data_IF_612924423302
#
_entry.id   IF_612924423302
#
_cell.length_a   1.000
_cell.length_b   1.000
_cell.length_c   1.000
_cell.angle_alpha   90.00
_cell.angle_beta   90.00
_cell.angle_gamma   90.00
#
_symmetry.space_group_name_H-M   'P 1'
#
loop_
_entity.id
_entity.type
_entity.pdbx_description
1 polymer ?
#
# COMPACT_ATOMS: atom_id res chain seq x y z
N UNK A 1 -6.16 -17.01 -58.61
CA UNK A 1 -6.66 -16.36 -57.23
C UNK A 1 -5.11 -16.27 -56.78
N UNK A 2 -4.69 -14.90 -56.55
CA UNK A 2 -3.37 -14.50 -56.13
C UNK A 2 -3.52 -13.99 -54.88
N UNK A 3 -2.84 -14.61 -54.01
CA UNK A 3 -3.27 -14.39 -52.39
C UNK A 3 -1.43 -13.58 -52.50
N UNK A 4 -1.62 -12.54 -52.34
CA UNK A 4 -0.89 -11.96 -51.92
C UNK A 4 0.10 -12.30 -50.13
N UNK A 5 0.49 -12.73 -49.92
CA UNK A 5 1.73 -13.00 -48.68
C UNK A 5 2.32 -12.03 -48.36
N UNK A 6 2.16 -10.78 -47.40
CA UNK A 6 2.72 -10.13 -47.01
C UNK A 6 3.65 -10.72 -45.57
N UNK A 7 4.78 -10.92 -45.91
CA UNK A 7 5.62 -11.68 -45.06
C UNK A 7 6.36 -10.41 -44.61
N UNK A 8 5.83 -9.57 -43.21
CA UNK A 8 6.38 -8.73 -42.88
C UNK A 8 7.31 -9.79 -41.43
N UNK A 9 8.45 -10.18 -41.09
CA UNK A 9 9.35 -11.03 -40.50
C UNK A 9 9.83 -9.43 -39.44
N UNK A 10 9.50 -9.01 -38.64
CA UNK A 10 10.03 -8.58 -37.70
C UNK A 10 10.95 -9.09 -36.57
N UNK A 11 12.45 -9.10 -36.49
CA UNK A 11 12.96 -9.88 -36.12
C UNK A 11 13.75 -9.61 -34.73
N UNK A 12 12.73 -10.29 -33.53
CA UNK A 12 13.01 -9.96 -32.40
C UNK A 12 13.53 -11.27 -31.71
N UNK A 13 14.16 -12.40 -31.44
CA UNK A 13 14.79 -13.66 -31.11
C UNK A 13 14.99 -14.79 -31.91
N UNK A 14 16.60 -14.74 -32.52
CA UNK A 14 16.49 -16.18 -33.85
C UNK A 14 16.16 -17.01 -33.76
N UNK A 15 15.53 -17.17 -32.88
CA UNK A 15 15.16 -19.20 -32.48
C UNK A 15 13.69 -19.06 -32.10
N UNK A 16 12.66 -18.35 -32.67
CA UNK A 16 11.46 -18.42 -32.46
C UNK A 16 10.56 -18.18 -33.73
N UNK A 17 9.81 -18.36 -34.11
CA UNK A 17 8.67 -18.00 -35.22
C UNK A 17 7.81 -17.85 -34.76
N UNK A 18 7.02 -16.57 -35.59
CA UNK A 18 5.43 -16.42 -34.77
C UNK A 18 4.59 -16.68 -36.44
N UNK A 19 3.40 -16.53 -36.08
CA UNK A 19 1.86 -16.69 -37.01
C UNK A 19 1.06 -16.29 -36.46
N UNK A 20 0.62 -15.50 -37.13
CA UNK A 20 -0.60 -14.97 -36.86
C UNK A 20 -2.03 -15.34 -37.98
N UNK A 21 -3.33 -15.77 -37.64
CA UNK A 21 -4.38 -16.21 -38.79
C UNK A 21 -4.90 -14.94 -38.76
N UNK A 22 -5.45 -15.26 -39.88
CA UNK A 22 -6.99 -14.31 -40.31
C UNK A 22 -8.00 -13.88 -39.14
N UNK A 23 -8.52 -14.72 -38.15
CA UNK A 23 -9.00 -14.61 -36.70
C UNK A 23 -8.38 -13.97 -35.84
N UNK A 24 -7.31 -13.64 -35.89
CA UNK A 24 -6.42 -12.67 -34.89
C UNK A 24 -5.26 -13.84 -33.93
N UNK A 25 -5.60 -15.34 -34.14
CA UNK A 25 -4.98 -15.98 -32.99
C UNK A 25 -3.84 -15.98 -33.42
N UNK A 26 -2.37 -15.85 -32.03
CA UNK A 26 -1.33 -15.74 -32.47
C UNK A 26 -0.79 -17.49 -32.29
N UNK A 27 0.42 -17.90 -32.52
CA UNK A 27 0.65 -18.82 -32.45
C UNK A 27 2.57 -18.76 -32.87
N UNK A 28 3.18 -19.43 -31.62
CA UNK A 28 4.45 -19.19 -32.02
C UNK A 28 5.46 -21.12 -31.82
N UNK A 29 6.60 -20.89 -32.27
CA UNK A 29 7.04 -22.41 -32.54
C UNK A 29 8.42 -21.95 -31.97
N UNK A 30 9.63 -22.92 -31.12
CA UNK A 30 11.11 -22.45 -31.27
C UNK A 30 11.54 -23.20 -32.34
N UNK A 31 12.65 -22.63 -32.78
CA UNK A 31 13.63 -23.38 -33.83
C UNK A 31 14.78 -23.81 -32.68
N UNK A 32 15.20 -25.24 -33.17
CA UNK A 32 16.58 -25.38 -33.08
C UNK A 32 17.17 -25.03 -33.47
N UNK A 33 18.43 -24.28 -32.23
CA UNK A 33 19.43 -23.69 -33.40
C UNK A 33 20.63 -24.41 -34.17
N UNK A 34 20.43 -25.33 -33.49
CA UNK A 34 21.52 -26.76 -33.89
C UNK A 34 21.16 -27.18 -35.59
N UNK A 35 19.85 -27.56 -35.35
CA UNK A 35 19.61 -28.57 -36.79
C UNK A 35 18.66 -27.59 -37.61
N UNK A 36 18.03 -26.51 -37.23
CA UNK A 36 17.23 -25.66 -37.97
C UNK A 36 16.09 -26.08 -38.03
N UNK A 37 15.36 -26.88 -37.58
CA UNK A 37 14.39 -27.53 -37.42
C UNK A 37 13.21 -26.98 -36.29
N UNK A 38 11.74 -26.79 -37.04
CA UNK A 38 10.97 -26.13 -35.95
C UNK A 38 10.18 -26.90 -35.62
N UNK A 39 9.97 -26.71 -34.20
CA UNK A 39 9.47 -27.28 -33.07
C UNK A 39 7.46 -27.15 -33.60
N UNK A 40 6.55 -27.59 -32.94
CA UNK A 40 5.25 -27.67 -32.69
C UNK A 40 4.77 -25.89 -32.19
N UNK A 41 3.81 -25.71 -33.63
CA UNK A 41 3.09 -24.77 -32.83
C UNK A 41 2.14 -24.24 -31.69
N UNK A 42 2.35 -23.88 -30.81
CA UNK A 42 1.75 -23.59 -29.62
C UNK A 42 1.19 -21.87 -29.65
N UNK A 43 0.04 -22.56 -29.63
CA UNK A 43 -1.16 -20.74 -29.14
C UNK A 43 -0.31 -19.93 -27.97
N UNK A 44 -0.43 -18.34 -28.47
CA UNK A 44 -0.34 -17.76 -28.28
C UNK A 44 -1.26 -17.10 -26.85
N UNK A 45 -1.79 -17.91 -26.05
CA UNK A 45 -2.75 -17.14 -25.50
C UNK A 45 -2.15 -15.53 -25.53
N UNK A 46 -3.50 -14.59 -25.37
CA UNK A 46 -3.31 -13.35 -25.05
C UNK A 46 -2.63 -13.53 -23.38
N UNK A 47 -2.00 -12.85 -22.92
CA UNK A 47 -1.92 -12.43 -21.55
C UNK A 47 -3.24 -11.99 -20.90
N UNK A 48 -3.63 -12.81 -19.89
CA UNK A 48 -4.90 -12.80 -19.08
C UNK A 48 -4.65 -11.12 -18.59
N UNK A 49 -6.06 -10.38 -19.25
CA UNK A 49 -6.00 -8.86 -19.01
C UNK A 49 -5.59 -8.38 -17.97
N UNK A 50 -4.61 -7.61 -17.15
CA UNK A 50 -4.16 -7.17 -16.38
C UNK A 50 -5.30 -6.51 -15.51
N UNK A 51 -5.27 -7.16 -14.55
CA UNK A 51 -6.64 -6.86 -13.49
C UNK A 51 -6.21 -5.47 -13.31
N UNK A 52 -7.14 -4.28 -13.22
CA UNK A 52 -7.43 -3.63 -13.06
C UNK A 52 -7.11 -3.39 -11.42
N UNK A 53 -6.35 -2.14 -10.99
CA UNK A 53 -5.39 -1.82 -10.05
C UNK A 53 -6.78 -1.63 -8.93
N UNK A 54 -6.89 -2.46 -7.47
CA UNK A 54 -8.12 -2.25 -7.12
C UNK A 54 -7.36 -1.26 -5.66
N UNK A 55 -8.49 -0.50 -5.39
CA UNK A 55 -8.56 0.54 -4.80
C UNK A 55 -8.04 -0.35 -2.82
N UNK A 56 -6.50 0.30 -2.35
CA UNK A 56 -6.50 -0.51 -1.13
C UNK A 56 -6.34 0.35 0.12
N UNK A 57 -5.73 -0.06 1.19
CA UNK A 57 -6.15 0.80 2.70
C UNK A 57 -4.81 0.07 3.25
N UNK A 58 -4.38 1.31 4.07
CA UNK A 58 -2.97 0.96 4.43
C UNK A 58 -2.66 1.74 5.82
N UNK A 59 -2.22 1.40 6.51
CA UNK A 59 -1.47 1.80 7.96
C UNK A 59 -0.25 2.62 7.23
N UNK A 60 0.36 3.67 7.53
CA UNK A 60 1.65 3.98 7.56
C UNK A 60 2.30 4.73 8.42
N UNK A 61 3.57 4.33 9.02
CA UNK A 61 4.08 4.64 10.15
C UNK A 61 5.32 5.42 9.39
N UNK A 62 5.58 6.59 9.99
CA UNK A 62 6.05 7.81 8.89
C UNK A 62 7.48 7.88 10.61
N UNK A 63 9.01 7.91 10.51
CA UNK A 63 9.80 8.37 11.41
C UNK A 63 9.33 9.97 12.15
N UNK A 64 9.58 9.94 13.07
CA UNK A 64 9.73 11.50 13.45
C UNK A 64 11.01 11.72 14.01
N UNK A 65 11.30 13.18 14.75
CA UNK A 65 12.63 13.44 15.42
C UNK A 65 12.87 12.15 16.43
N UNK A 66 14.20 12.01 16.43
CA UNK A 66 14.89 11.29 17.24
C UNK A 66 14.07 11.32 18.73
N UNK A 67 13.61 10.27 18.66
CA UNK A 67 13.23 10.23 20.24
C UNK A 67 11.17 10.27 20.38
N UNK A 68 11.11 10.45 19.12
CA UNK A 68 9.82 10.28 19.41
C UNK A 68 9.16 9.52 18.67
N UNK A 69 8.14 8.70 19.36
CA UNK A 69 7.35 7.72 18.99
C UNK A 69 6.73 7.93 17.13
N UNK A 70 6.39 6.93 16.09
CA UNK A 70 6.28 6.56 14.77
C UNK A 70 5.10 7.62 14.80
N UNK A 71 4.86 8.39 13.98
CA UNK A 71 3.58 9.02 13.60
C UNK A 71 2.88 7.57 12.65
N UNK A 72 1.59 7.86 13.01
CA UNK A 72 0.59 6.44 12.34
C UNK A 72 -0.32 7.08 11.59
N UNK A 73 -0.60 6.85 10.49
CA UNK A 73 -1.58 7.59 9.87
C UNK A 73 -2.23 6.12 8.70
N UNK A 74 -4.08 6.35 8.57
CA UNK A 74 -4.31 5.31 7.39
C UNK A 74 -3.93 5.95 6.01
N UNK A 75 -4.34 5.23 4.74
CA UNK A 75 -4.11 5.91 3.52
C UNK A 75 -4.45 5.19 2.35
N UNK A 76 -5.92 5.58 1.77
CA UNK A 76 -6.25 4.70 1.06
C UNK A 76 -5.97 5.39 -0.49
N UNK A 77 -5.19 4.35 -1.46
CA UNK A 77 -5.57 4.37 -3.00
C UNK A 77 -5.30 3.63 -4.12
N UNK A 78 -5.42 4.03 -5.22
CA UNK A 78 -5.25 2.90 -6.38
C UNK A 78 -3.45 2.59 -6.79
N UNK A 79 -3.21 1.50 -6.36
CA UNK A 79 -2.14 1.20 -7.36
C UNK A 79 -0.80 1.59 -5.83
N UNK A 80 0.20 0.76 -6.36
CA UNK A 80 1.70 1.33 -5.11
C UNK A 80 2.62 2.18 -5.89
N UNK A 81 2.28 2.94 -6.13
CA UNK A 81 3.47 3.68 -6.81
C UNK A 81 3.60 5.34 -6.35
N UNK A 82 4.93 5.68 -6.51
CA UNK A 82 5.48 7.05 -6.53
C UNK A 82 4.55 7.95 -6.52
N UNK A 83 3.34 7.98 -7.84
CA UNK A 83 2.61 8.75 -8.95
C UNK A 83 1.20 8.42 -7.87
N UNK A 84 1.09 7.00 -7.03
CA UNK A 84 -0.19 6.80 -6.39
C UNK A 84 -1.10 7.89 -5.62
N UNK A 85 -1.79 8.54 -5.86
CA UNK A 85 -2.79 9.83 -5.00
C UNK A 85 -3.82 8.99 -4.52
N UNK A 86 -4.00 9.31 -2.80
CA UNK A 86 -4.93 9.01 -2.21
C UNK A 86 -5.62 9.83 -1.16
N UNK A 87 -6.53 9.21 -0.36
CA UNK A 87 -6.60 9.98 0.92
C UNK A 87 -6.15 9.78 1.98
N UNK A 88 -5.73 10.64 3.10
CA UNK A 88 -5.02 10.24 4.45
C UNK A 88 -5.82 10.54 5.54
N UNK A 89 -5.94 10.05 6.30
CA UNK A 89 -6.41 9.91 7.65
C UNK A 89 -5.49 10.11 8.86
N UNK A 90 -5.24 11.03 9.51
CA UNK A 90 -4.24 11.10 10.74
C UNK A 90 -4.65 11.93 11.37
N UNK A 91 -4.55 12.23 12.99
CA UNK A 91 -4.35 13.06 13.76
C UNK A 91 -2.89 13.78 14.11
N UNK A 92 -2.84 14.72 14.29
CA UNK A 92 -1.76 15.47 14.28
C UNK A 92 -1.52 16.66 15.96
N UNK A 93 -0.22 17.05 16.06
CA UNK A 93 -0.09 17.57 16.77
C UNK A 93 0.61 16.92 18.65
N UNK A 94 0.63 17.93 19.34
CA UNK A 94 1.32 16.76 20.76
C UNK A 94 -0.10 15.99 21.32
N UNK A 95 0.65 15.19 22.55
CA UNK A 95 -0.02 14.56 23.16
C UNK A 95 -0.86 14.86 24.08
N UNK A 96 -0.55 16.24 24.21
CA UNK A 96 -2.21 16.63 25.17
C UNK A 96 -3.06 17.28 24.53
N UNK A 97 -2.91 17.57 22.59
CA UNK A 97 -4.04 18.40 22.08
C UNK A 97 -3.69 18.14 20.66
N UNK A 98 -4.33 16.59 20.18
CA UNK A 98 -4.09 16.35 18.57
C UNK A 98 -5.45 16.52 17.96
N UNK A 99 -5.56 17.15 16.80
CA UNK A 99 -6.62 17.21 16.34
C UNK A 99 -6.43 16.59 14.78
N UNK A 100 -7.46 16.17 14.16
CA UNK A 100 -7.61 15.79 12.77
C UNK A 100 -6.83 16.46 11.93
N UNK A 101 -6.58 16.22 10.71
CA UNK A 101 -5.49 16.25 10.24
C UNK A 101 -5.43 16.02 8.57
N UNK A 102 -6.73 15.36 7.76
CA UNK A 102 -7.10 15.09 6.67
C UNK A 102 -6.39 15.25 5.66
N UNK A 103 -6.25 14.57 4.31
CA UNK A 103 -5.26 15.32 3.57
C UNK A 103 -5.81 14.41 2.36
N UNK A 104 -6.63 15.24 1.19
CA UNK A 104 -6.95 14.34 -0.66
C UNK A 104 -5.90 14.89 -1.53
N UNK A 105 -5.99 13.80 -2.28
CA UNK A 105 -5.10 13.85 -3.34
C UNK A 105 -3.39 14.00 -3.07
N UNK A 106 -2.81 13.66 -1.77
CA UNK A 106 -1.77 13.12 -1.58
C UNK A 106 -0.90 11.63 -2.08
N UNK A 107 0.36 11.88 -2.48
CA UNK A 107 0.97 10.56 -2.91
C UNK A 107 2.13 10.53 -2.01
N UNK A 108 1.37 9.90 -1.17
CA UNK A 108 2.46 9.08 0.43
C UNK A 108 3.79 8.63 0.00
N UNK A 109 3.58 7.55 -1.08
CA UNK A 109 4.62 6.59 -1.32
C UNK A 109 5.63 7.64 -2.31
N UNK A 110 5.82 8.69 -2.66
CA UNK A 110 6.53 9.55 -3.37
C UNK A 110 7.52 9.47 -2.71
N UNK A 111 7.73 9.26 -1.40
CA UNK A 111 8.92 10.05 -0.22
C UNK A 111 8.99 8.69 0.63
N UNK A 112 9.34 7.47 0.06
CA UNK A 112 9.70 6.27 1.24
C UNK A 112 10.21 6.56 2.31
N UNK A 113 11.43 7.43 2.05
CA UNK A 113 12.70 7.19 3.15
C UNK A 113 11.91 7.49 4.86
N UNK A 114 11.81 6.81 5.82
CA UNK A 114 11.71 6.77 6.66
C UNK A 114 10.07 6.48 6.38
N UNK A 115 9.82 5.62 6.09
CA UNK A 115 8.27 5.72 5.90
C UNK A 115 8.19 4.02 6.03
N UNK A 116 7.29 3.13 6.70
CA UNK A 116 6.79 1.80 6.45
C UNK A 116 5.76 2.17 6.18
N UNK A 117 5.24 1.04 5.14
CA UNK A 117 3.38 0.60 5.26
C UNK A 117 3.09 -0.75 5.06
N UNK A 118 1.85 -0.82 5.54
CA UNK A 118 1.45 -2.46 6.16
C UNK A 118 -0.33 -2.21 5.06
N UNK A 119 -0.63 -3.30 4.54
CA UNK A 119 -1.71 -3.37 3.93
C UNK A 119 -2.46 -3.95 4.42
N UNK A 120 -3.94 -3.25 4.91
CA UNK A 120 -5.08 -3.57 5.93
C UNK A 120 -5.75 -4.15 5.26
N UNK A 121 -6.30 -3.46 3.92
CA UNK A 121 -7.31 -4.36 2.69
C UNK A 121 -6.80 -4.19 1.65
N UNK A 122 -6.97 -5.42 0.67
CA UNK A 122 -6.52 -5.16 -0.36
C UNK A 122 -7.12 -4.91 -1.43
N UNK A 123 -8.38 -4.92 -1.38
CA UNK A 123 -9.84 -4.89 -2.38
C UNK A 123 -10.86 -3.68 -1.89
N UNK A 124 -10.41 -2.47 -1.38
CA UNK A 124 -11.47 -1.84 -0.31
C UNK A 124 -12.41 -1.05 -1.60
N UNK A 125 -13.50 -1.71 -1.36
CA UNK A 125 -15.24 -1.10 -1.78
C UNK A 125 -15.55 0.18 -0.95
N UNK A 126 -16.58 0.61 -2.42
CA UNK A 126 -16.73 2.42 -1.70
C UNK A 126 -17.26 2.36 -0.69
N UNK A 127 -17.90 1.55 -0.42
CA UNK A 127 -18.51 1.10 1.06
C UNK A 127 -17.73 0.94 2.55
N UNK A 128 -17.13 0.33 1.89
CA UNK A 128 -15.88 0.13 3.30
C UNK A 128 -14.94 1.06 3.56
N UNK A 129 -14.92 2.62 2.35
CA UNK A 129 -14.46 3.40 2.17
C UNK A 129 -15.13 4.30 2.65
N UNK A 130 -16.15 4.34 3.23
CA UNK A 130 -17.31 5.44 3.79
C UNK A 130 -17.43 4.75 5.21
N UNK A 131 -16.87 3.58 5.25
CA UNK A 131 -16.51 2.99 7.20
C UNK A 131 -15.50 3.78 7.57
N UNK A 132 -14.47 3.67 6.63
CA UNK A 132 -12.88 4.19 7.14
C UNK A 132 -13.46 5.69 7.44
N UNK A 133 -13.96 6.28 6.72
CA UNK A 133 -14.76 7.98 7.15
C UNK A 133 -15.63 8.06 8.36
N UNK A 134 -16.05 7.32 8.40
CA UNK A 134 -17.29 7.46 9.35
C UNK A 134 -16.17 6.97 11.10
N UNK A 135 -15.19 5.83 10.58
CA UNK A 135 -14.57 5.63 11.81
C UNK A 135 -13.85 6.50 12.55
N UNK A 136 -12.98 7.23 11.13
CA UNK A 136 -12.25 8.16 12.07
C UNK A 136 -12.61 9.26 12.41
N UNK A 137 -13.83 10.13 11.68
CA UNK A 137 -14.76 10.85 12.63
C UNK A 137 -15.39 10.82 14.02
N UNK A 138 -15.83 9.14 14.35
CA UNK A 138 -16.62 9.02 15.18
C UNK A 138 -15.02 9.27 16.59
N UNK A 139 -14.04 8.38 16.27
CA UNK A 139 -12.98 8.07 17.50
C UNK A 139 -11.86 9.64 17.60
N UNK A 140 -12.55 9.87 18.63
CA UNK A 140 -12.05 11.29 19.49
C UNK A 140 -10.17 11.34 19.16
N UNK A 141 -9.98 12.33 18.67
CA UNK A 141 -8.29 12.90 18.72
C UNK A 141 -8.10 12.64 20.28
N UNK A 142 -6.54 12.23 20.52
CA UNK A 142 -6.15 12.10 21.96
C UNK A 142 -6.08 13.42 22.62
N UNK A 143 -6.17 13.96 23.48
CA UNK A 143 -6.02 15.04 24.51
C UNK A 143 -5.97 14.67 26.08
N UNK A 144 -4.59 15.41 26.80
CA UNK A 144 -4.96 15.33 28.29
C UNK A 144 -4.77 16.97 28.45
N UNK A 145 -4.80 17.30 29.87
CA UNK A 145 -4.96 18.47 29.99
C UNK A 145 -3.73 19.01 30.50
N UNK A 146 -2.34 18.19 30.81
CA UNK A 146 -1.10 18.27 31.02
C UNK A 146 -0.08 17.06 30.47
N UNK A 147 0.91 17.29 30.34
CA UNK A 147 1.83 15.93 29.72
C UNK A 147 1.76 14.85 30.75
N UNK A 148 2.07 14.83 31.92
CA UNK A 148 1.68 13.80 33.32
C UNK A 148 0.58 13.28 32.81
N UNK A 149 -0.24 14.21 32.61
CA UNK A 149 -1.90 12.91 32.15
C UNK A 149 -1.86 12.64 30.91
N UNK A 150 -0.99 12.29 30.08
CA UNK A 150 -0.73 11.83 28.63
C UNK A 150 -1.27 10.20 28.90
N UNK A 151 -2.14 9.89 28.14
CA UNK A 151 -2.36 8.61 28.10
C UNK A 151 -2.88 7.93 26.55
N UNK A 152 -2.38 8.37 25.71
CA UNK A 152 -1.87 8.34 24.62
C UNK A 152 -2.08 9.44 23.53
N UNK A 153 -1.42 8.83 22.35
CA UNK A 153 -0.81 9.50 20.70
C UNK A 153 -1.50 8.79 19.96
N UNK A 154 -1.19 9.75 18.88
CA UNK A 154 -1.65 9.16 17.49
C UNK A 154 -1.79 7.44 17.17
N UNK A 155 -1.22 7.05 17.21
CA UNK A 155 -1.13 5.47 17.27
C UNK A 155 -2.12 5.28 18.24
N UNK A 156 -2.24 5.13 19.22
CA UNK A 156 -3.33 4.66 20.17
C UNK A 156 -5.37 5.17 19.60
N UNK A 157 -4.98 6.04 18.68
CA UNK A 157 -6.24 6.77 18.32
C UNK A 157 -6.29 5.51 17.21
N UNK A 158 -5.41 5.27 16.12
CA UNK A 158 -5.12 4.93 15.21
C UNK A 158 -5.70 3.30 15.15
N UNK A 159 -5.00 2.83 16.30
CA UNK A 159 -5.79 1.50 17.33
C UNK A 159 -6.74 1.82 17.13
N UNK A 160 -7.87 2.30 17.67
CA UNK A 160 -9.45 2.69 18.04
C UNK A 160 -10.50 2.67 16.72
N UNK A 161 -9.56 3.53 15.74
CA UNK A 161 -9.84 3.27 14.03
C UNK A 161 -9.56 1.89 14.08
N UNK A 162 -8.92 1.12 13.40
CA UNK A 162 -8.66 -0.23 13.45
C UNK A 162 -9.56 -1.20 14.22
N UNK A 163 -9.96 -0.92 14.98
CA UNK A 163 -10.69 -1.93 15.66
C UNK A 163 -12.12 -1.23 15.63
N UNK A 164 -12.48 -0.69 15.42
CA UNK A 164 -13.74 0.13 14.25
C UNK A 164 -14.03 -0.86 13.36
N UNK A 165 -13.09 -0.43 12.28
CA UNK A 165 -12.51 -1.01 11.11
C UNK A 165 -12.89 -2.71 10.96
N UNK A 166 -12.75 -3.56 12.04
CA UNK A 166 -12.44 -4.58 12.30
C UNK A 166 -13.91 -5.05 12.64
N UNK A 167 -14.69 -4.46 13.27
CA UNK A 167 -16.23 -4.73 13.89
C UNK A 167 -17.09 -4.58 12.09
N UNK A 168 -16.62 -3.34 11.54
CA UNK A 168 -17.53 -3.58 9.95
C UNK A 168 -16.61 -4.69 9.23
N UNK A 169 -15.94 -5.66 9.41
CA UNK A 169 -14.86 -6.50 8.29
C UNK A 169 -14.19 -5.66 7.30
N UNK A 170 -13.95 -4.47 7.43
CA UNK A 170 -12.86 -3.53 6.60
C UNK A 170 -11.61 -4.38 6.92
N UNK A 171 -10.93 -4.58 8.13
CA UNK A 171 -9.82 -4.88 8.45
C UNK A 171 -10.17 -6.38 9.08
N UNK A 172 -8.64 -7.37 9.18
CA UNK A 172 -8.91 -8.94 9.62
C UNK A 172 -8.81 -8.19 11.44
N UNK A 173 -9.27 -9.25 11.99
CA UNK A 173 -8.92 -9.04 13.65
C UNK A 173 -7.81 -9.74 13.88
N UNK A 174 -6.84 -9.96 12.99
CA UNK A 174 -5.55 -10.94 13.36
C UNK A 174 -4.97 -9.84 12.77
N UNK A 175 -4.87 -9.07 11.95
CA UNK A 175 -3.77 -8.13 11.57
C UNK A 175 -3.99 -7.08 12.47
N UNK A 176 -4.85 -6.45 13.52
CA UNK A 176 -5.25 -5.42 14.10
C UNK A 176 -4.45 -5.60 15.47
N UNK A 177 -4.84 -7.41 15.75
CA UNK A 177 -4.51 -7.54 17.28
C UNK A 177 -2.49 -7.79 17.26
N UNK A 178 -1.93 -8.00 15.63
CA UNK A 178 -0.61 -7.79 15.57
C UNK A 178 -0.08 -6.85 15.71
N UNK A 179 -0.70 -5.77 15.40
CA UNK A 179 -0.61 -4.20 15.42
C UNK A 179 -0.14 -3.61 16.20
N UNK A 180 -1.93 -3.79 17.35
CA UNK A 180 -1.31 -3.32 18.55
C UNK A 180 -0.21 -3.88 19.43
N UNK A 181 -0.51 -5.20 18.92
CA UNK A 181 0.92 -5.97 19.99
C UNK A 181 2.31 -5.88 19.36
N UNK A 182 2.91 -5.77 18.02
CA UNK A 182 3.85 -5.49 18.43
C UNK A 182 4.59 -4.33 17.65
N UNK A 183 3.47 -3.92 16.37
CA UNK A 183 3.99 -2.07 16.53
C UNK A 183 3.75 -1.16 17.22
N UNK A 184 2.82 -1.07 18.17
CA UNK A 184 2.66 -0.27 18.84
C UNK A 184 3.22 0.08 19.78
N UNK A 185 3.93 1.53 19.91
CA UNK A 185 4.62 1.90 21.00
C UNK A 185 4.23 2.51 22.40
N UNK A 186 4.98 2.13 23.21
CA UNK A 186 4.73 2.32 24.62
C UNK A 186 4.93 4.27 24.81
N UNK A 187 4.39 4.75 25.87
CA UNK A 187 3.89 6.21 26.00
C UNK A 187 5.39 6.10 27.03
N UNK A 188 6.23 7.03 26.46
CA UNK A 188 7.49 7.09 27.17
C UNK A 188 7.34 8.05 27.76
N UNK A 189 7.83 8.54 29.03
CA UNK A 189 7.97 9.86 29.96
C UNK A 189 9.06 11.01 29.27
N UNK A 190 8.52 12.15 29.42
CA UNK A 190 10.05 12.91 28.50
C UNK A 190 11.52 12.54 29.19
N UNK A 191 11.50 12.25 30.65
CA UNK A 191 12.64 11.71 31.18
C UNK A 191 13.16 10.79 30.19
N UNK A 192 12.68 9.56 30.28
CA UNK A 192 13.07 8.33 29.12
C UNK A 192 13.24 9.00 27.58
N UNK A 193 12.66 10.09 27.39
CA UNK A 193 13.00 10.66 26.12
C UNK A 193 14.40 10.97 25.95
N UNK A 194 14.29 12.01 27.39
CA UNK A 194 15.67 12.60 26.95
C UNK A 194 17.09 11.64 27.29
N UNK A 195 16.99 10.56 28.14
CA UNK A 195 17.82 9.40 28.18
C UNK A 195 18.11 8.85 26.46
N UNK A 196 17.19 8.28 26.08
CA UNK A 196 16.92 8.12 24.79
C UNK A 196 17.77 8.68 23.70
N UNK A 197 17.63 10.15 23.82
CA UNK A 197 18.58 10.94 22.94
C UNK A 197 19.55 11.28 22.80
N UNK A 198 19.86 10.84 24.56
CA UNK A 198 21.32 10.92 25.26
C UNK A 198 22.45 9.95 24.37
N UNK A 199 21.37 8.53 24.53
CA UNK A 199 22.23 7.52 24.07
C UNK A 199 22.40 7.28 22.70
N UNK A 200 21.42 7.74 21.41
CA UNK A 200 21.39 7.67 20.60
C UNK A 200 22.51 8.94 19.78
N UNK A 201 23.45 9.30 20.60
CA UNK A 201 24.39 10.89 19.53
C UNK A 201 25.91 10.26 20.59
N UNK A 202 25.79 9.52 21.15
CA UNK A 202 27.21 8.47 21.63
C UNK A 202 27.48 7.29 20.96
#
# INVERSE_FOLDING_TARGET
MSFSQSNEVKPWRRNREYRTLSDGRMFSRKIDPKTDTPGQWEEISPPAPEEEPKKQLYLILEDQLPGEPRHWSLFACIGETAASKGKRWQVTGDATFMHYQHDDDVAVFAAPVGKTYYTLNNDLSEDQEKEVEEAVEKELPPSAPDRASVKEHCQGWTIRVLRRLERGGVVKKETVDWIERDLKEPIVSPKERLEKVQEAVC
#
